data_IF_536351829839
#
_entry.id   IF_536351829839
#
_cell.length_a   1.000
_cell.length_b   1.000
_cell.length_c   1.000
_cell.angle_alpha   90.00
_cell.angle_beta   90.00
_cell.angle_gamma   90.00
#
_symmetry.space_group_name_H-M   'P 1'
#
loop_
_entity.id
_entity.type
_entity.pdbx_description
1 polymer ?
#
# COMPACT_ATOMS: atom_id res chain seq x y z
N UNK A 1 22.33 21.35 1.86
CA UNK A 1 21.32 20.69 1.56
C UNK A 1 20.94 20.77 0.60
N UNK A 2 20.72 19.50 0.09
CA UNK A 2 20.38 19.12 -1.86
C UNK A 2 18.61 18.95 -0.93
N UNK A 3 17.75 19.96 -1.83
CA UNK A 3 16.59 19.81 -2.05
C UNK A 3 15.61 19.06 -2.73
N UNK A 4 15.67 17.35 -2.67
CA UNK A 4 15.24 16.40 -3.04
C UNK A 4 13.56 17.13 -3.53
N UNK A 5 13.07 17.07 -4.50
CA UNK A 5 11.99 16.82 -4.45
C UNK A 5 11.29 16.01 -5.62
N UNK A 6 10.04 15.44 -5.16
CA UNK A 6 9.58 14.31 -5.29
C UNK A 6 8.01 14.97 -6.01
N UNK A 7 7.69 14.25 -7.68
CA UNK A 7 6.51 14.86 -7.92
C UNK A 7 5.86 13.42 -8.13
N UNK A 8 4.53 13.60 -8.08
CA UNK A 8 3.32 12.48 -8.71
C UNK A 8 3.12 12.58 -10.10
N UNK A 9 3.19 11.68 -10.84
CA UNK A 9 3.34 11.39 -12.53
C UNK A 9 1.66 10.25 -12.26
N UNK A 10 1.15 10.32 -13.82
CA UNK A 10 0.82 9.32 -14.90
C UNK A 10 1.30 8.00 -14.73
N UNK A 11 0.63 7.13 -14.25
CA UNK A 11 1.52 5.77 -14.98
C UNK A 11 1.28 5.89 -16.60
N UNK A 12 2.90 4.79 -16.85
CA UNK A 12 3.21 4.65 -18.02
C UNK A 12 3.48 3.60 -18.54
N UNK A 13 3.81 3.50 -19.57
CA UNK A 13 4.25 1.87 -19.68
C UNK A 13 5.88 1.75 -19.31
N UNK A 14 6.39 2.72 -19.61
CA UNK A 14 7.91 2.82 -19.14
C UNK A 14 7.96 3.16 -17.50
N UNK A 15 7.10 3.13 -16.95
CA UNK A 15 7.08 2.40 -15.20
C UNK A 15 7.13 1.37 -15.09
N UNK A 16 7.01 0.45 -15.56
CA UNK A 16 6.43 -1.33 -15.49
C UNK A 16 7.74 -1.86 -14.51
N UNK A 17 9.24 -1.38 -14.88
CA UNK A 17 9.87 -2.04 -13.88
C UNK A 17 9.82 -1.66 -12.38
N UNK A 18 9.91 -0.14 -12.09
CA UNK A 18 9.32 0.35 -10.95
C UNK A 18 8.38 -0.29 -10.19
N UNK A 19 7.31 -0.15 -10.77
CA UNK A 19 6.07 -0.68 -10.32
C UNK A 19 6.33 -2.21 -10.01
N UNK A 20 7.25 -3.04 -10.62
CA UNK A 20 6.73 -4.26 -10.50
C UNK A 20 7.56 -4.54 -9.18
N UNK A 21 8.87 -3.79 -8.90
CA UNK A 21 9.67 -3.97 -8.14
C UNK A 21 9.21 -3.40 -6.58
N UNK A 22 8.27 -2.71 -7.03
CA UNK A 22 7.44 -2.06 -5.72
C UNK A 22 6.21 -3.22 -5.03
N UNK A 23 6.06 -3.37 -6.08
CA UNK A 23 5.27 -4.58 -5.56
C UNK A 23 5.86 -6.07 -5.62
N UNK A 24 6.95 -6.16 -5.48
CA UNK A 24 7.38 -7.44 -5.22
C UNK A 24 8.44 -6.91 -3.92
N UNK A 25 8.55 -5.91 -3.18
CA UNK A 25 8.38 -4.96 -2.07
C UNK A 25 6.73 -5.35 -1.27
N UNK A 26 6.03 -5.45 -1.88
CA UNK A 26 4.92 -5.16 -0.67
C UNK A 26 4.31 -6.67 -0.68
N UNK A 27 4.63 -7.60 -1.67
CA UNK A 27 3.81 -8.94 -1.49
C UNK A 27 5.25 -9.88 -0.77
N UNK A 28 6.24 -9.85 -0.80
CA UNK A 28 7.60 -10.02 -0.54
C UNK A 28 7.97 -11.76 -0.95
N UNK A 29 7.24 -12.71 -0.39
CA UNK A 29 7.61 -14.14 -0.66
C UNK A 29 5.98 -14.33 -0.99
N UNK A 30 5.08 -14.05 -0.89
CA UNK A 30 3.71 -14.21 -0.86
C UNK A 30 3.55 -14.61 -3.01
N UNK A 31 2.86 -15.92 -3.41
CA UNK A 31 2.54 -16.41 -4.52
C UNK A 31 2.32 -15.34 -5.28
N UNK A 32 2.02 -14.09 -5.51
CA UNK A 32 1.00 -13.50 -6.45
C UNK A 32 2.10 -12.95 -7.40
N UNK A 33 1.69 -12.98 -8.42
CA UNK A 33 2.01 -12.51 -9.88
C UNK A 33 1.76 -11.42 -10.20
N UNK A 34 2.89 -10.24 -9.59
CA UNK A 34 3.03 -9.39 -9.89
C UNK A 34 3.32 -8.94 -11.29
N UNK A 35 3.83 -9.98 -12.02
CA UNK A 35 4.03 -9.32 -13.35
C UNK A 35 2.91 -9.17 -14.00
N UNK A 36 1.55 -9.82 -14.67
CA UNK A 36 0.46 -9.87 -14.47
C UNK A 36 -0.18 -8.60 -13.98
N UNK A 37 0.04 -8.59 -12.60
CA UNK A 37 -0.87 -7.25 -11.89
C UNK A 37 0.03 -5.81 -12.03
N UNK A 38 1.37 -6.05 -12.33
CA UNK A 38 1.93 -4.82 -13.18
C UNK A 38 0.97 -4.35 -14.31
N UNK A 39 1.04 -5.25 -15.06
CA UNK A 39 0.75 -4.91 -16.55
C UNK A 39 -0.49 -4.43 -16.70
N UNK A 40 -1.48 -5.05 -15.61
CA UNK A 40 -2.95 -4.70 -15.18
C UNK A 40 -3.11 -3.17 -14.68
N UNK A 41 -2.11 -3.15 -13.68
CA UNK A 41 -2.20 -1.61 -13.30
C UNK A 41 -1.80 -0.58 -14.16
N UNK A 42 -0.72 -1.04 -15.26
CA UNK A 42 -0.54 -0.30 -16.50
C UNK A 42 -1.72 0.39 -17.54
N UNK A 43 -2.66 -1.06 -17.62
CA UNK A 43 -3.71 -0.75 -18.19
C UNK A 43 -4.51 -0.22 -18.33
N UNK A 44 -5.19 0.41 -16.61
CA UNK A 44 -5.60 1.59 -16.21
C UNK A 44 -5.23 2.50 -15.46
N UNK A 45 -4.06 2.73 -16.32
CA UNK A 45 -3.17 3.67 -15.79
C UNK A 45 -3.81 5.31 -15.32
N UNK A 46 -5.16 5.51 -16.00
CA UNK A 46 -6.21 6.41 -15.44
C UNK A 46 -6.24 6.65 -14.25
N UNK A 47 -5.94 5.15 -13.27
CA UNK A 47 -5.91 4.95 -11.56
C UNK A 47 -5.20 4.92 -11.05
N UNK A 48 -4.57 5.85 -10.66
CA UNK A 48 -3.39 6.03 -9.99
C UNK A 48 -2.32 7.08 -10.15
N UNK A 49 -1.05 6.78 -9.34
CA UNK A 49 0.14 7.77 -9.75
C UNK A 49 1.42 7.14 -9.33
N UNK A 50 2.26 7.56 -9.59
CA UNK A 50 3.72 7.13 -9.15
C UNK A 50 4.12 8.07 -8.75
N UNK A 51 5.45 7.85 -8.04
CA UNK A 51 6.54 9.11 -7.42
C UNK A 51 7.55 8.85 -7.93
N UNK A 52 8.05 10.40 -8.82
CA UNK A 52 9.21 10.60 -9.55
C UNK A 52 10.28 11.70 -8.81
N UNK A 53 11.48 11.62 -8.63
CA UNK A 53 11.85 12.49 -8.17
C UNK A 53 11.67 13.86 -9.33
N UNK A 54 11.42 15.37 -9.12
CA UNK A 54 11.85 16.18 -9.55
C UNK A 54 13.09 16.65 -10.44
N UNK A 55 12.83 16.57 -11.84
CA UNK A 55 14.09 17.09 -12.92
C UNK A 55 15.06 17.89 -12.40
N UNK A 56 16.29 17.53 -11.75
CA UNK A 56 17.25 17.76 -11.55
C UNK A 56 18.15 18.38 -12.98
N UNK A 57 17.61 19.09 -13.60
CA UNK A 57 18.82 19.79 -15.14
C UNK A 57 20.38 19.43 -14.51
N UNK A 58 20.99 18.18 -14.53
CA UNK A 58 22.16 18.07 -14.56
C UNK A 58 23.07 17.32 -16.07
N UNK A 59 23.03 18.17 -16.62
CA UNK A 59 24.14 17.76 -17.88
C UNK A 59 25.19 16.90 -17.79
N UNK A 60 24.70 15.85 -18.20
CA UNK A 60 25.39 14.62 -17.70
C UNK A 60 25.66 13.50 -19.21
N UNK A 61 26.54 13.73 -19.91
CA UNK A 61 26.42 12.99 -21.09
C UNK A 61 27.08 11.98 -20.75
N UNK A 62 26.64 10.75 -21.40
CA UNK A 62 27.78 9.48 -21.98
C UNK A 62 27.95 8.23 -20.63
N UNK A 63 27.29 7.24 -21.14
CA UNK A 63 27.49 5.65 -20.74
C UNK A 63 26.73 5.27 -19.10
N UNK A 64 25.52 4.71 -19.18
CA UNK A 64 25.94 3.36 -18.71
C UNK A 64 23.93 3.26 -19.25
N UNK A 65 23.53 2.28 -19.38
CA UNK A 65 22.06 1.90 -20.00
C UNK A 65 21.47 1.55 -18.72
N UNK A 66 19.88 2.05 -18.35
CA UNK A 66 18.99 1.50 -18.01
C UNK A 66 18.22 1.91 -16.62
N UNK A 67 18.82 3.57 -16.30
CA UNK A 67 18.68 4.29 -15.07
C UNK A 67 17.56 5.67 -14.95
N UNK A 68 17.08 5.84 -16.02
CA UNK A 68 16.51 7.05 -16.39
C UNK A 68 14.77 6.81 -16.08
N UNK A 69 14.26 6.29 -15.71
CA UNK A 69 12.78 5.92 -14.84
C UNK A 69 12.58 5.36 -13.57
N UNK A 70 13.10 5.58 -12.45
CA UNK A 70 13.21 5.50 -10.98
C UNK A 70 11.92 5.28 -10.28
N UNK A 71 11.00 4.85 -10.04
CA UNK A 71 9.95 5.01 -9.38
C UNK A 71 10.05 4.64 -7.70
N UNK A 72 10.12 5.88 -7.24
CA UNK A 72 10.31 5.92 -5.95
C UNK A 72 8.72 5.73 -5.10
N UNK A 73 7.67 5.62 -5.56
CA UNK A 73 6.80 4.94 -5.14
C UNK A 73 5.44 5.11 -5.64
N UNK A 74 4.16 4.32 -5.59
CA UNK A 74 3.42 4.72 -6.43
C UNK A 74 1.72 4.45 -5.57
N UNK A 75 1.13 4.82 -6.00
CA UNK A 75 -0.37 4.15 -5.64
C UNK A 75 -1.14 3.90 -7.23
N UNK A 76 -2.30 3.30 -6.50
CA UNK A 76 -3.09 2.19 -7.75
C UNK A 76 -4.39 1.77 -7.28
N UNK A 77 -5.81 1.57 -7.32
CA UNK A 77 -6.45 0.27 -7.03
C UNK A 77 -7.06 -0.63 -7.97
N UNK A 78 -7.08 -1.52 -8.26
CA UNK A 78 -7.51 -2.70 -8.55
C UNK A 78 -8.68 -3.45 -8.43
N UNK A 79 -9.69 -3.04 -9.22
CA UNK A 79 -11.33 -3.57 -8.45
C UNK A 79 -11.35 -5.35 -9.15
N UNK A 80 -10.57 -5.66 -7.96
CA UNK A 80 -10.70 -7.23 -7.44
C UNK A 80 -12.58 -8.00 -8.11
N UNK A 81 -13.55 -7.45 -8.05
CA UNK A 81 -14.37 -7.93 -8.35
C UNK A 81 -14.35 -7.86 -9.94
N UNK A 82 -14.58 -6.98 -10.61
CA UNK A 82 -14.13 -6.75 -11.97
C UNK A 82 -12.82 -7.93 -12.96
N UNK A 83 -11.57 -7.93 -11.94
CA UNK A 83 -10.82 -8.45 -12.36
C UNK A 83 -10.69 -10.29 -11.54
N UNK A 84 -11.68 -10.56 -11.23
CA UNK A 84 -12.45 -11.96 -10.91
C UNK A 84 -11.49 -12.74 -12.09
N UNK A 85 -11.40 -14.22 -12.11
CA UNK A 85 -10.52 -14.80 -12.76
C UNK A 85 -9.35 -14.75 -13.63
N UNK A 86 -8.53 -13.23 -13.55
CA UNK A 86 -7.48 -12.79 -14.06
C UNK A 86 -6.14 -13.84 -12.43
N UNK A 87 -5.14 -14.52 -13.26
CA UNK A 87 -4.45 -15.21 -11.86
C UNK A 87 -3.87 -14.44 -10.64
N UNK A 88 -3.48 -13.02 -10.91
CA UNK A 88 -2.96 -11.77 -9.82
C UNK A 88 -4.26 -12.04 -8.84
N UNK A 89 -5.58 -11.95 -9.56
CA UNK A 89 -6.76 -11.41 -8.28
C UNK A 89 -7.17 -12.44 -7.24
N UNK A 90 -7.20 -13.73 -8.00
CA UNK A 90 -7.75 -15.26 -7.22
C UNK A 90 -6.21 -15.02 -6.35
N UNK A 91 -5.37 -15.08 -6.73
CA UNK A 91 -4.03 -15.31 -5.70
C UNK A 91 -3.92 -14.32 -4.75
N UNK A 92 -4.21 -13.00 -4.78
CA UNK A 92 -4.30 -11.63 -4.12
C UNK A 92 -5.64 -11.82 -2.86
N UNK A 93 -6.90 -12.45 -3.67
CA UNK A 93 -7.80 -13.17 -2.64
C UNK A 93 -7.51 -14.36 -1.91
N UNK A 94 -6.85 -15.50 -1.97
CA UNK A 94 -6.64 -16.57 -1.60
C UNK A 94 -5.23 -16.23 -0.53
N UNK A 95 -4.57 -15.33 -1.29
CA UNK A 95 -3.65 -14.66 0.13
C UNK A 95 -4.58 -13.89 1.45
N UNK A 96 -5.75 -13.21 0.93
CA UNK A 96 -5.70 -12.55 2.01
C UNK A 96 -6.74 -13.08 3.23
N UNK A 97 -7.80 -14.43 2.44
CA UNK A 97 -8.53 -15.75 2.59
C UNK A 97 -7.16 -15.90 3.65
N UNK A 98 -6.58 -16.98 3.16
CA UNK A 98 -5.38 -17.84 4.15
C UNK A 98 -4.69 -16.91 5.49
N UNK A 99 -4.62 -15.60 5.31
CA UNK A 99 -4.20 -15.11 6.25
C UNK A 99 -5.23 -14.61 7.18
N UNK A 100 -6.46 -14.25 6.71
CA UNK A 100 -7.64 -14.16 7.59
C UNK A 100 -7.68 -16.10 8.48
N UNK A 101 -7.81 -17.21 8.21
CA UNK A 101 -7.88 -18.40 8.50
C UNK A 101 -6.62 -18.18 9.61
N UNK A 102 -5.59 -17.68 9.70
CA UNK A 102 -4.64 -17.89 10.29
C UNK A 102 -4.87 -16.85 11.65
N UNK A 103 -4.98 -15.78 11.25
CA UNK A 103 -5.29 -14.77 12.27
C UNK A 103 -6.63 -14.56 12.96
N UNK A 104 -8.02 -14.97 12.18
CA UNK A 104 -9.14 -14.70 13.12
C UNK A 104 -10.07 -15.78 13.50
N UNK A 105 -11.03 -15.72 13.93
CA UNK A 105 -12.05 -16.54 14.11
C UNK A 105 -12.40 -17.21 12.73
N UNK A 106 -13.35 -18.03 12.23
CA UNK A 106 -14.40 -18.81 11.63
C UNK A 106 -14.96 -17.93 10.84
N UNK A 107 -15.85 -17.15 12.25
CA UNK A 107 -17.19 -16.20 11.55
C UNK A 107 -16.46 -15.19 10.70
N UNK A 108 -15.08 -14.53 11.05
CA UNK A 108 -14.68 -13.24 10.27
C UNK A 108 -14.06 -14.03 9.15
N UNK A 109 -14.15 -15.05 8.66
CA UNK A 109 -13.45 -16.01 7.37
C UNK A 109 -14.48 -16.05 6.65
N UNK A 110 -15.55 -16.36 7.27
CA UNK A 110 -16.55 -16.22 6.20
C UNK A 110 -17.34 -14.81 6.23
N UNK A 111 -17.22 -14.01 6.79
CA UNK A 111 -17.67 -12.43 6.58
C UNK A 111 -16.86 -12.13 5.44
N UNK A 112 -15.42 -12.10 5.82
CA UNK A 112 -14.58 -11.45 4.34
C UNK A 112 -14.75 -12.57 3.18
N UNK A 113 -15.03 -13.92 2.97
CA UNK A 113 -14.81 -14.56 1.95
C UNK A 113 -16.62 -14.29 1.32
N UNK A 114 -17.52 -13.77 2.13
CA UNK A 114 -18.82 -13.35 1.78
C UNK A 114 -18.39 -12.15 0.91
N UNK A 115 -18.05 -10.97 1.54
CA UNK A 115 -17.54 -9.79 0.60
C UNK A 115 -17.04 -10.01 -0.41
N UNK A 116 -15.97 -10.41 -0.55
CA UNK A 116 -14.97 -10.99 -1.91
C UNK A 116 -15.23 -11.63 -2.90
N UNK A 117 -17.15 -12.53 -2.62
CA UNK A 117 -17.40 -12.89 -3.74
C UNK A 117 -18.78 -12.32 -4.48
N UNK A 118 -19.24 -11.12 -3.46
CA UNK A 118 -20.50 -10.46 -3.69
C UNK A 118 -20.00 -9.95 -4.45
N UNK A 119 -20.52 -10.01 -5.85
CA UNK A 119 -20.69 -9.66 -7.57
C UNK A 119 -21.29 -8.12 -7.25
N UNK A 120 -22.69 -7.76 -6.16
CA UNK A 120 -23.11 -6.60 -5.81
C UNK A 120 -22.75 -5.43 -5.32
N UNK A 121 -21.57 -5.61 -4.71
CA UNK A 121 -20.57 -4.93 -3.85
C UNK A 121 -19.28 -4.84 -4.46
N UNK A 122 -18.77 -4.29 -5.65
CA UNK A 122 -17.38 -4.33 -6.00
C UNK A 122 -16.90 -4.28 -4.89
N UNK A 123 -15.47 -4.74 -4.83
CA UNK A 123 -14.24 -4.89 -4.05
C UNK A 123 -12.85 -4.27 -4.68
N UNK A 124 -12.52 -2.89 -4.57
CA UNK A 124 -11.49 -2.44 -4.65
C UNK A 124 -10.10 -2.63 -3.93
N UNK A 125 -8.92 -2.88 -4.15
CA UNK A 125 -7.56 -3.62 -3.44
C UNK A 125 -6.96 -1.85 -3.57
N UNK A 126 -6.72 -1.22 -2.67
CA UNK A 126 -5.38 0.25 -2.89
C UNK A 126 -4.13 -0.67 -3.11
N UNK A 127 -3.69 -0.19 -3.62
CA UNK A 127 -2.08 -0.79 -3.31
C UNK A 127 -1.12 0.71 -3.69
N UNK A 128 -0.74 0.57 -2.34
CA UNK A 128 0.25 1.63 -2.11
C UNK A 128 1.47 1.46 -1.45
N UNK A 129 2.70 1.62 -2.49
CA UNK A 129 4.15 1.06 -1.33
C UNK A 129 4.92 2.59 -1.89
N UNK A 130 5.64 2.77 -1.17
CA UNK A 130 6.58 3.71 -1.45
C UNK A 130 8.19 3.29 -0.49
N UNK A 131 9.43 4.01 -1.18
CA UNK A 131 10.65 3.55 -0.34
C UNK A 131 10.60 4.72 0.93
N UNK A 132 11.13 4.08 1.87
CA UNK A 132 10.94 4.51 3.18
C UNK A 132 11.84 6.31 3.19
N UNK A 133 12.90 6.38 2.38
CA UNK A 133 12.97 7.77 1.91
C UNK A 133 12.21 8.73 2.01
N UNK A 134 11.31 8.75 0.99
CA UNK A 134 10.08 9.40 0.54
C UNK A 134 9.42 10.05 1.57
N UNK A 135 9.22 11.45 1.84
CA UNK A 135 8.44 11.87 2.83
C UNK A 135 6.99 11.39 2.72
N UNK A 136 6.29 11.28 4.05
CA UNK A 136 4.83 10.47 4.32
C UNK A 136 4.06 11.61 3.49
N UNK A 137 4.79 12.86 4.12
CA UNK A 137 3.56 13.75 3.61
C UNK A 137 3.27 13.76 1.92
N UNK A 138 3.77 13.09 0.78
CA UNK A 138 3.62 12.78 -0.39
C UNK A 138 2.25 11.89 -0.61
N UNK A 139 1.56 11.38 0.65
CA UNK A 139 0.75 10.46 0.65
C UNK A 139 -0.60 11.02 0.27
N UNK A 140 -0.53 12.27 1.04
CA UNK A 140 -2.04 12.91 1.12
C UNK A 140 -2.47 13.07 -0.55
N UNK A 141 -2.08 14.03 -1.13
CA UNK A 141 -1.81 14.22 -2.51
C UNK A 141 -1.82 13.24 -3.70
N UNK A 142 -1.23 11.91 -3.47
CA UNK A 142 -1.42 10.80 -4.27
C UNK A 142 -3.32 10.42 -4.14
N UNK A 143 -3.36 10.15 -2.40
CA UNK A 143 -4.75 9.93 -2.02
C UNK A 143 -5.79 10.49 -2.86
N UNK A 144 -5.44 12.29 -2.90
CA UNK A 144 -6.77 13.13 -3.38
C UNK A 144 -6.90 12.97 -5.00
N UNK A 145 -5.86 12.88 -5.47
CA UNK A 145 -5.18 12.27 -7.12
C UNK A 145 -6.33 10.93 -7.11
N UNK A 146 -6.21 9.81 -6.62
CA UNK A 146 -7.06 8.88 -7.02
C UNK A 146 -8.62 8.83 -6.32
N UNK A 147 -8.78 9.93 -5.66
CA UNK A 147 -10.40 9.71 -5.20
C UNK A 147 -10.76 10.35 -6.41
N UNK A 148 -10.21 11.51 -7.36
CA UNK A 148 -10.52 11.79 -8.51
C UNK A 148 -10.71 11.31 -9.34
N UNK A 149 -9.83 10.34 -9.68
CA UNK A 149 -9.60 9.26 -10.46
C UNK A 149 -11.17 8.08 -10.79
N UNK A 150 -10.97 8.08 -9.62
CA UNK A 150 -12.52 6.73 -9.47
C UNK A 150 -13.23 6.93 -9.18
N UNK A 151 -13.90 8.38 -9.29
CA UNK A 151 -15.54 9.60 -9.28
C UNK A 151 -15.36 9.49 -10.78
N UNK A 152 -14.49 9.48 -11.86
CA UNK A 152 -14.28 10.48 -13.12
C UNK A 152 -14.48 9.23 -14.05
N UNK A 153 -14.10 8.14 -13.86
CA UNK A 153 -14.14 6.53 -14.55
C UNK A 153 -14.93 6.04 -14.79
N UNK A 154 -16.05 6.52 -13.49
CA UNK A 154 -17.45 5.18 -13.38
C UNK A 154 -17.17 3.94 -13.18
N UNK A 155 -15.85 4.17 -12.89
CA UNK A 155 -15.25 2.47 -13.05
C UNK A 155 -16.16 1.89 -11.42
N UNK A 156 -16.38 0.76 -11.17
CA UNK A 156 -16.99 -0.05 -10.23
C UNK A 156 -16.18 0.21 -9.15
N UNK A 157 -15.43 1.17 -8.68
CA UNK A 157 -14.58 1.45 -7.57
C UNK A 157 -15.58 2.52 -6.86
N UNK A 158 -16.65 2.69 -7.25
CA UNK A 158 -17.73 3.43 -6.99
C UNK A 158 -18.39 3.03 -5.28
N UNK A 159 -18.44 1.65 -5.17
CA UNK A 159 -18.46 0.95 -4.14
C UNK A 159 -17.41 0.49 -3.92
N UNK A 160 -17.55 0.24 -2.03
CA UNK A 160 -16.72 -0.38 -1.23
C UNK A 160 -15.05 -0.38 -1.89
N UNK A 161 -14.30 0.39 -1.35
CA UNK A 161 -12.92 0.50 -1.12
C UNK A 161 -12.33 0.65 -0.22
N UNK A 162 -11.35 -0.24 0.57
CA UNK A 162 -9.93 -0.11 0.66
C UNK A 162 -9.41 -1.02 1.35
N UNK A 163 -9.02 -1.67 0.95
CA UNK A 163 -7.61 -2.50 1.06
C UNK A 163 -6.73 -1.73 1.28
N UNK A 164 -6.04 -1.45 2.70
CA UNK A 164 -5.25 -0.55 3.05
C UNK A 164 -4.50 -1.79 3.25
N UNK A 165 -3.21 -2.49 3.16
CA UNK A 165 -2.16 -2.88 3.51
C UNK A 165 -1.22 -1.84 3.94
N UNK A 166 -1.52 -1.31 5.06
CA UNK A 166 -0.81 -0.40 6.12
C UNK A 166 0.47 -1.67 6.98
N UNK A 167 1.75 -1.53 6.38
CA UNK A 167 2.84 -1.56 6.95
C UNK A 167 3.03 -1.06 8.32
N UNK A 168 2.26 -1.61 8.64
CA UNK A 168 2.95 -0.59 10.05
C UNK A 168 3.94 -1.64 10.70
N UNK A 169 5.08 -1.77 10.75
CA UNK A 169 6.36 -1.80 11.50
C UNK A 169 5.62 -1.37 13.22
N UNK A 170 5.39 -2.28 14.03
CA UNK A 170 5.01 -2.67 15.38
C UNK A 170 6.04 -3.07 15.92
N UNK A 171 6.87 -1.72 16.67
CA UNK A 171 7.36 -2.07 17.88
C UNK A 171 6.80 -2.49 19.18
N UNK A 172 7.63 -3.48 19.77
CA UNK A 172 6.89 -4.12 20.88
C UNK A 172 7.36 -3.82 21.82
N UNK A 173 6.75 -1.90 22.09
CA UNK A 173 7.30 -1.55 23.51
C UNK A 173 7.79 -1.98 24.65
N UNK A 174 9.34 -2.02 24.92
CA UNK A 174 9.45 -1.99 26.61
C UNK A 174 9.29 -0.55 26.79
N UNK A 175 9.05 -0.58 28.52
CA UNK A 175 7.84 0.59 29.13
C UNK A 175 8.88 1.91 29.27
N UNK A 176 9.89 1.94 28.86
CA UNK A 176 10.97 3.05 29.50
C UNK A 176 11.42 3.99 27.95
N UNK A 177 10.91 3.63 26.84
CA UNK A 177 11.63 4.90 25.52
C UNK A 177 10.45 6.18 25.54
N UNK A 178 11.15 7.50 25.92
CA UNK A 178 10.09 8.43 26.02
C UNK A 178 10.05 9.00 24.74
N UNK A 179 10.94 8.88 23.80
CA UNK A 179 11.07 9.10 22.39
C UNK A 179 10.77 8.39 21.20
N UNK A 180 9.96 7.72 21.07
CA UNK A 180 9.40 7.54 19.75
C UNK A 180 8.10 8.45 19.38
N UNK A 181 8.71 9.24 17.89
CA UNK A 181 8.80 9.72 16.71
C UNK A 181 6.72 9.13 16.24
N UNK A 182 6.64 7.73 16.69
CA UNK A 182 5.39 7.12 16.11
C UNK A 182 4.11 7.52 16.75
N UNK A 183 4.37 8.25 18.04
CA UNK A 183 2.64 8.69 18.64
C UNK A 183 1.91 9.20 17.17
N UNK A 184 2.08 9.38 16.33
CA UNK A 184 1.44 10.83 15.50
C UNK A 184 1.51 10.06 14.27
N UNK A 185 1.68 8.76 13.83
CA UNK A 185 0.84 7.64 12.85
C UNK A 185 -0.20 6.96 13.72
N UNK A 186 0.14 6.63 14.78
CA UNK A 186 -0.61 5.78 15.89
C UNK A 186 -2.74 6.47 15.88
N UNK A 187 -2.38 8.17 15.50
CA UNK A 187 -3.53 8.68 15.84
C UNK A 187 -4.33 8.55 13.83
N UNK A 188 -3.45 8.58 13.00
CA UNK A 188 -4.38 8.23 11.63
C UNK A 188 -4.36 6.53 11.58
N UNK A 189 -4.03 5.57 12.24
CA UNK A 189 -4.23 4.28 12.24
C UNK A 189 -5.15 4.34 13.22
N UNK A 190 -5.54 4.48 13.99
CA UNK A 190 -6.95 4.33 14.49
C UNK A 190 -8.16 4.79 14.28
N UNK A 191 -7.50 6.18 13.33
CA UNK A 191 -8.85 6.13 12.84
C UNK A 191 -9.11 5.22 11.56
N UNK A 192 -8.39 4.97 10.91
CA UNK A 192 -8.76 4.01 10.07
C UNK A 192 -9.00 2.79 10.62
N UNK A 193 -8.79 2.39 11.67
CA UNK A 193 -8.95 1.26 12.39
C UNK A 193 -10.53 1.07 12.75
N UNK A 194 -11.13 2.40 13.02
CA UNK A 194 -12.12 2.82 13.53
C UNK A 194 -13.37 2.75 12.19
N UNK A 195 -12.97 3.12 11.13
CA UNK A 195 -13.59 3.18 9.80
C UNK A 195 -14.10 2.20 9.23
N UNK A 196 -12.71 0.85 9.62
CA UNK A 196 -12.70 -0.24 9.35
C UNK A 196 -14.15 -1.47 9.79
N UNK A 197 -14.66 -2.06 8.83
CA UNK A 197 -15.83 -2.90 8.98
C UNK A 197 -14.97 -4.45 9.22
N UNK A 198 -13.84 -4.51 8.71
CA UNK A 198 -13.11 -6.08 9.24
C UNK A 198 -11.33 -5.59 9.27
N UNK A 199 -11.00 -6.16 10.29
CA UNK A 199 -9.73 -5.75 10.32
C UNK A 199 -8.60 -6.45 10.96
N UNK A 200 -7.89 -7.65 10.50
CA UNK A 200 -6.88 -8.25 11.26
C UNK A 200 -5.08 -8.15 10.59
N UNK A 201 -4.25 -8.20 11.67
CA UNK A 201 -3.12 -8.41 11.60
C UNK A 201 -2.33 -9.61 11.87
N UNK A 202 -1.01 -9.73 10.76
CA UNK A 202 -0.40 -10.68 10.56
C UNK A 202 1.33 -10.05 10.53
N UNK A 203 2.24 -11.41 11.21
CA UNK A 203 3.20 -11.18 11.20
C UNK A 203 3.96 -11.51 9.78
N UNK A 204 5.19 -10.85 9.52
CA UNK A 204 5.35 -11.27 7.79
C UNK A 204 7.24 -11.43 8.17
N UNK A 205 7.64 -11.42 9.06
CA UNK A 205 8.97 -11.53 9.87
C UNK A 205 9.37 -12.84 8.88
N UNK A 206 8.72 -14.21 8.75
CA UNK A 206 9.56 -15.35 8.39
C UNK A 206 10.05 -14.63 6.79
N UNK A 207 8.81 -13.98 5.77
CA UNK A 207 8.81 -13.02 4.71
C UNK A 207 9.90 -12.27 4.73
N UNK A 208 10.00 -11.66 5.00
CA UNK A 208 11.14 -9.93 5.96
C UNK A 208 12.35 -10.95 5.28
N UNK A 209 13.49 -10.80 4.20
CA UNK A 209 14.88 -11.00 4.09
C UNK A 209 15.79 -9.92 4.78
N UNK A 210 15.23 -8.49 4.81
CA UNK A 210 15.61 -7.77 5.51
C UNK A 210 15.91 -7.85 7.32
N UNK A 211 17.41 -8.08 7.17
CA UNK A 211 18.23 -8.04 8.58
C UNK A 211 18.01 -6.54 9.15
N UNK A 212 16.26 -5.98 9.55
CA UNK A 212 16.08 -5.38 10.46
C UNK A 212 16.44 -5.38 11.81
N UNK A 213 16.81 -6.75 12.03
CA UNK A 213 17.09 -7.34 13.41
C UNK A 213 19.17 -7.08 13.70
N UNK A 214 19.48 -5.81 13.22
CA UNK A 214 21.01 -5.36 13.67
C UNK A 214 20.40 -5.24 14.93
N UNK A 215 20.94 -6.01 16.07
CA UNK A 215 21.69 -5.38 17.25
C UNK A 215 23.02 -4.25 17.44
N UNK A 216 22.51 -3.51 16.95
CA UNK A 216 23.44 -2.22 17.14
C UNK A 216 24.04 -1.81 17.94
N UNK A 217 22.52 -2.35 19.33
CA UNK A 217 22.86 -2.10 20.73
C UNK A 217 22.68 -3.46 21.47
N UNK A 218 22.84 -3.41 22.64
CA UNK A 218 22.98 -4.68 23.45
C UNK A 218 20.97 -4.47 23.77
N UNK A 219 20.65 -3.43 23.74
CA UNK A 219 18.70 -3.09 23.86
C UNK A 219 18.09 -2.49 23.13
N UNK A 220 18.56 -2.99 21.85
CA UNK A 220 17.69 -2.88 20.71
C UNK A 220 16.84 -4.50 20.53
N UNK A 221 15.68 -4.21 20.85
CA UNK A 221 14.31 -4.69 20.57
C UNK A 221 14.14 -5.13 19.29
N UNK A 222 14.49 -6.27 18.53
CA UNK A 222 14.24 -6.63 16.76
C UNK A 222 12.77 -6.11 16.84
N UNK A 223 12.59 -5.67 15.68
CA UNK A 223 11.30 -4.58 15.35
C UNK A 223 10.42 -6.06 14.45
N UNK A 224 9.47 -6.59 14.61
CA UNK A 224 8.97 -7.40 13.78
C UNK A 224 7.91 -6.86 13.46
N UNK A 225 7.60 -7.12 11.58
CA UNK A 225 6.95 -6.46 10.99
C UNK A 225 5.67 -6.86 10.77
N UNK A 226 4.65 -6.16 10.81
CA UNK A 226 3.58 -6.60 10.52
C UNK A 226 2.54 -5.99 9.69
N UNK A 227 1.69 -7.17 8.68
CA UNK A 227 0.69 -6.10 7.64
C UNK A 227 -0.64 -6.28 8.36
N UNK A 228 -1.36 -5.39 8.29
CA UNK A 228 -2.87 -5.35 8.39
C UNK A 228 -3.58 -5.09 7.53
N UNK A 229 -4.64 -5.96 7.56
CA UNK A 229 -5.70 -5.72 6.35
C UNK A 229 -6.94 -5.44 7.36
N UNK A 230 -7.49 -4.27 6.18
CA UNK A 230 -8.45 -3.77 6.22
C UNK A 230 -9.44 -4.00 5.48
N UNK A 231 -10.78 -4.02 5.86
CA UNK A 231 -11.75 -3.63 5.06
C UNK A 231 -13.00 -2.56 4.91
N UNK A 232 -12.18 -1.42 4.01
CA UNK A 232 -13.44 0.09 4.50
C UNK A 232 -14.09 0.09 3.65
N UNK A 233 -15.38 0.52 4.29
CA UNK A 233 -16.73 1.21 3.29
C UNK A 233 -16.32 1.96 2.65
N UNK A 234 -17.27 2.47 1.37
CA UNK A 234 -16.32 3.55 0.54
C UNK A 234 -16.73 5.30 1.31
N UNK A 235 -17.63 4.99 2.24
CA UNK A 235 -18.45 6.15 3.07
C UNK A 235 -17.18 6.79 4.13
N UNK A 236 -16.09 5.60 4.95
CA UNK A 236 -15.65 5.78 5.57
C UNK A 236 -14.23 6.40 5.19
N UNK A 237 -13.93 6.34 3.60
CA UNK A 237 -12.53 6.75 3.05
C UNK A 237 -12.64 8.31 3.61
N UNK A 238 -13.74 9.24 3.17
CA UNK A 238 -13.14 10.64 3.38
C UNK A 238 -12.95 10.69 4.69
N UNK A 239 -13.63 10.54 5.59
CA UNK A 239 -13.30 10.05 7.26
C UNK A 239 -11.87 9.89 7.37
N UNK A 240 -11.44 9.44 6.58
CA UNK A 240 -10.09 8.92 7.00
C UNK A 240 -9.02 9.76 6.23
N UNK A 241 -9.56 10.14 4.54
CA UNK A 241 -8.75 11.48 4.32
C UNK A 241 -8.72 12.74 5.38
N UNK A 242 -9.98 13.26 5.76
CA UNK A 242 -9.90 14.18 6.78
C UNK A 242 -9.02 14.19 8.00
N UNK A 243 -8.68 13.33 8.47
CA UNK A 243 -7.77 13.27 9.50
C UNK A 243 -6.44 13.22 8.90
N UNK A 244 -6.08 12.33 7.85
CA UNK A 244 -4.70 12.21 7.02
C UNK A 244 -4.47 13.76 6.59
N UNK A 245 -5.51 14.63 5.82
CA UNK A 245 -5.25 16.13 5.95
C UNK A 245 -4.96 16.44 7.30
N UNK A 246 -5.21 16.67 8.30
CA UNK A 246 -5.08 17.14 9.56
C UNK A 246 -3.53 16.86 10.24
N UNK A 247 -3.22 15.43 10.06
CA UNK A 247 -2.13 15.19 10.47
C UNK A 247 -0.75 15.34 9.67
N UNK A 248 -0.89 16.00 8.42
CA UNK A 248 -0.03 16.24 7.34
C UNK A 248 0.15 17.67 7.01
N UNK A 249 -0.52 18.34 7.65
CA UNK A 249 -0.90 19.74 7.82
C UNK A 249 -0.15 20.41 9.00
#
# INVERSE_FOLDING_TARGET
EVNIEFEAHSISDNDYNGIKKLLQQLFLKAPVNVAELTDILIQQNHIGSIIKQAEVQEDSSDDDDDDDDEVFGFISCLNLTERKGTQCAEQIKELILSRCEKSCEQQVVEQLDKLLNDSTKPVGLLLSERFINVPPQIALPMHQQLQVAAQTTGSGCRGALTYSCVTALRTEKNKDSKNCRGISLVRVWISICNASLLKFSYSVQEESDTCLGGRWSFDDVPMKPFRTVMIVPADGINVIMDKLKEYLS
#
